data_IF_750514391848
#
_entry.id   IF_750514391848
#
_cell.length_a   1.000
_cell.length_b   1.000
_cell.length_c   1.000
_cell.angle_alpha   90.00
_cell.angle_beta   90.00
_cell.angle_gamma   90.00
#
_symmetry.space_group_name_H-M   'P 1'
#
loop_
_entity.id
_entity.type
_entity.pdbx_description
1 polymer ?
#
# COMPACT_ATOMS: atom_id res chain seq x y z
N UNK A 1 45.37 41.06 18.88
CA UNK A 1 44.28 41.22 19.73
C UNK A 1 42.63 40.64 19.87
N UNK A 2 43.56 39.19 20.57
CA UNK A 2 41.94 38.76 21.31
C UNK A 2 40.65 38.04 21.08
N UNK A 3 40.68 37.20 20.97
CA UNK A 3 39.49 36.09 21.40
C UNK A 3 38.34 36.56 21.93
N UNK A 4 37.56 36.22 21.58
CA UNK A 4 36.06 35.45 22.26
C UNK A 4 35.61 34.15 21.13
N UNK A 5 36.08 33.41 21.36
CA UNK A 5 35.45 31.88 21.41
C UNK A 5 33.95 32.14 22.85
N UNK A 6 33.10 31.89 22.29
CA UNK A 6 31.98 31.69 23.37
C UNK A 6 30.82 30.87 22.82
N UNK A 7 31.18 29.97 23.39
CA UNK A 7 30.68 28.88 24.17
C UNK A 7 28.83 28.89 23.66
N UNK A 8 28.30 28.28 23.02
CA UNK A 8 26.84 27.39 22.80
C UNK A 8 26.97 25.92 22.60
N UNK A 9 27.44 25.25 23.28
CA UNK A 9 27.23 24.21 23.66
C UNK A 9 26.72 23.64 25.02
N UNK A 10 25.47 22.86 24.85
CA UNK A 10 25.12 22.79 26.51
C UNK A 10 24.27 23.51 26.31
N UNK A 11 22.69 22.78 25.49
CA UNK A 11 21.26 22.68 25.94
C UNK A 11 20.70 21.51 24.68
N UNK A 12 21.11 20.58 24.77
CA UNK A 12 19.82 19.52 24.27
C UNK A 12 20.72 18.26 24.72
N UNK A 13 20.32 18.01 26.13
CA UNK A 13 20.22 17.03 26.99
C UNK A 13 20.02 16.49 27.84
N UNK A 14 18.72 17.02 28.03
CA UNK A 14 17.89 16.54 28.94
C UNK A 14 15.97 16.70 28.12
N UNK A 15 15.64 15.52 27.74
CA UNK A 15 14.25 15.15 27.61
C UNK A 15 14.28 13.98 27.08
N UNK A 16 15.34 13.13 27.44
CA UNK A 16 14.53 11.05 27.58
C UNK A 16 14.78 11.51 28.85
N UNK A 17 13.51 11.25 29.22
CA UNK A 17 12.46 10.77 30.32
C UNK A 17 11.50 10.34 30.49
N UNK A 18 11.17 8.98 30.70
CA UNK A 18 9.89 7.97 30.93
C UNK A 18 8.72 8.23 30.35
N UNK A 19 8.13 7.55 29.70
CA UNK A 19 6.91 7.04 29.24
C UNK A 19 7.16 5.79 29.13
N UNK A 20 7.38 4.89 29.76
CA UNK A 20 6.96 3.46 30.17
C UNK A 20 6.31 3.35 31.41
N UNK A 21 4.56 3.34 30.91
CA UNK A 21 4.16 2.59 31.65
C UNK A 21 3.05 2.80 31.42
N UNK A 22 1.97 1.23 30.97
CA UNK A 22 0.48 1.20 31.26
C UNK A 22 -0.76 1.30 29.86
N UNK A 23 -1.02 0.33 29.60
CA UNK A 23 -2.31 -0.11 29.58
C UNK A 23 -2.09 -1.67 28.43
N UNK A 24 -2.27 -2.83 28.73
CA UNK A 24 -3.03 -3.48 28.04
C UNK A 24 -4.48 -3.64 28.28
N UNK A 25 -5.25 -2.80 27.34
CA UNK A 25 -6.80 -3.57 27.29
C UNK A 25 -6.66 -4.02 25.62
N UNK A 26 -7.53 -5.32 26.08
CA UNK A 26 -7.99 -6.40 25.10
C UNK A 26 -8.98 -5.44 24.83
N UNK A 27 -9.35 -5.40 23.64
CA UNK A 27 -10.35 -4.41 22.71
C UNK A 27 -11.15 -5.60 22.23
N UNK A 28 -12.28 -6.12 22.78
CA UNK A 28 -13.41 -7.53 22.21
C UNK A 28 -13.42 -6.98 20.91
N UNK A 29 -13.64 -8.30 20.02
CA UNK A 29 -14.34 -8.18 19.17
C UNK A 29 -15.88 -7.22 18.94
N UNK A 30 -15.45 -7.23 17.84
CA UNK A 30 -17.08 -6.43 16.86
C UNK A 30 -17.15 -6.77 15.42
N UNK A 31 -17.73 -7.70 15.62
CA UNK A 31 -18.18 -8.54 14.23
C UNK A 31 -18.91 -7.86 13.38
N UNK A 32 -18.42 -7.05 12.54
CA UNK A 32 -18.36 -6.77 11.07
C UNK A 32 -17.90 -7.06 9.84
N UNK A 33 -18.79 -8.17 8.92
CA UNK A 33 -18.45 -8.74 7.94
C UNK A 33 -18.06 -7.59 7.09
N UNK A 34 -16.85 -7.15 7.14
CA UNK A 34 -16.33 -5.93 6.47
C UNK A 34 -15.72 -6.92 5.38
N UNK A 35 -16.08 -6.72 4.35
CA UNK A 35 -14.88 -6.95 2.78
C UNK A 35 -13.82 -6.55 3.42
N UNK A 36 -12.88 -7.22 3.30
CA UNK A 36 -11.49 -6.85 3.61
C UNK A 36 -10.47 -6.98 2.15
N UNK A 37 -10.08 -5.77 1.53
CA UNK A 37 -9.37 -5.84 0.62
C UNK A 37 -7.71 -6.70 0.92
N UNK A 38 -7.48 -7.66 0.83
CA UNK A 38 -6.55 -8.57 1.04
C UNK A 38 -5.32 -8.50 -0.11
N UNK A 39 -4.04 -8.62 0.37
CA UNK A 39 -2.64 -8.39 0.13
C UNK A 39 -2.75 -10.35 -0.48
N UNK A 40 -2.00 -10.95 -1.92
CA UNK A 40 -1.37 -11.97 -1.38
C UNK A 40 -0.25 -11.91 -2.18
N UNK A 41 0.58 -12.87 -1.91
CA UNK A 41 1.77 -13.24 -2.26
C UNK A 41 1.61 -13.74 -3.66
N UNK A 42 2.80 -13.66 -4.72
CA UNK A 42 2.71 -14.71 -5.78
C UNK A 42 3.77 -15.72 -5.60
N UNK A 43 3.27 -17.08 -6.17
CA UNK A 43 3.99 -18.52 -5.86
C UNK A 43 5.67 -18.22 -5.70
N UNK A 44 6.13 -18.36 -4.10
CA UNK A 44 7.21 -18.75 -3.65
C UNK A 44 7.76 -17.47 -2.81
N UNK A 45 7.41 -15.89 -2.75
CA UNK A 45 7.68 -15.23 -2.27
C UNK A 45 7.18 -15.41 -0.81
N UNK A 46 7.90 -15.05 0.56
CA UNK A 46 7.41 -15.12 1.86
C UNK A 46 6.30 -14.11 2.19
N UNK A 47 5.00 -14.73 2.26
CA UNK A 47 3.68 -13.54 3.03
C UNK A 47 4.15 -12.68 3.67
N UNK A 48 4.38 -11.52 3.76
CA UNK A 48 5.13 -10.93 4.76
C UNK A 48 3.71 -10.53 5.47
N UNK A 49 3.08 -10.73 6.45
CA UNK A 49 1.31 -10.25 7.02
C UNK A 49 1.09 -8.86 6.72
N UNK A 50 -0.30 -8.43 6.52
CA UNK A 50 -0.65 -7.02 6.40
C UNK A 50 -0.22 -6.22 7.70
N UNK A 51 0.28 -6.98 8.90
CA UNK A 51 0.63 -6.20 9.55
C UNK A 51 1.77 -5.69 9.69
N UNK A 52 3.12 -6.53 8.88
CA UNK A 52 4.43 -6.20 8.54
C UNK A 52 4.48 -4.91 7.62
N UNK A 53 3.36 -5.06 6.63
CA UNK A 53 3.33 -3.63 5.47
C UNK A 53 2.84 -2.42 6.11
N UNK A 54 2.10 -2.68 7.15
CA UNK A 54 1.33 -1.68 8.30
C UNK A 54 2.30 -0.84 8.79
N UNK A 55 3.48 -2.15 9.74
CA UNK A 55 4.51 -1.20 10.72
C UNK A 55 4.96 -0.03 9.72
N UNK A 56 5.74 -0.33 8.37
CA UNK A 56 6.29 0.44 7.87
C UNK A 56 5.58 1.91 7.31
N UNK A 57 4.05 1.62 7.42
CA UNK A 57 3.37 2.77 5.97
C UNK A 57 2.39 3.54 7.65
N UNK A 58 2.21 2.89 8.28
CA UNK A 58 1.66 3.35 9.71
C UNK A 58 0.24 2.53 9.63
N UNK A 59 -1.13 3.14 9.75
CA UNK A 59 -2.58 2.56 9.63
C UNK A 59 -3.11 2.88 8.71
N UNK A 60 -2.92 1.70 7.63
CA UNK A 60 -3.72 2.06 6.28
C UNK A 60 -5.44 2.51 6.69
N UNK A 61 -5.70 3.78 6.08
CA UNK A 61 -6.60 3.56 5.84
C UNK A 61 -8.22 2.12 5.11
N UNK A 62 -8.96 1.74 5.49
CA UNK A 62 -9.72 0.62 5.14
C UNK A 62 -9.55 -0.11 3.79
N UNK A 63 -10.12 0.90 2.61
CA UNK A 63 -10.07 0.72 1.37
C UNK A 63 -8.70 0.64 0.94
N UNK A 64 -7.28 0.62 1.59
CA UNK A 64 -6.53 0.73 1.32
C UNK A 64 -5.70 -0.90 1.97
N UNK A 65 -4.63 -1.19 0.88
CA UNK A 65 -3.80 -2.54 1.04
C UNK A 65 -2.41 -2.25 0.56
N UNK A 66 -1.19 -2.49 1.83
CA UNK A 66 -0.02 -2.37 1.17
C UNK A 66 0.67 -3.55 1.21
N UNK A 67 1.59 -4.33 0.09
CA UNK A 67 2.42 -5.22 0.12
C UNK A 67 4.09 -4.91 -0.24
N UNK A 68 4.76 -5.60 0.52
CA UNK A 68 6.29 -5.17 -0.12
C UNK A 68 6.49 -6.14 -1.09
N UNK A 69 7.21 -5.94 -2.18
CA UNK A 69 7.78 -6.27 -3.11
C UNK A 69 9.09 -5.88 -3.43
N UNK A 70 10.32 -6.69 -3.49
CA UNK A 70 11.67 -6.39 -3.61
C UNK A 70 12.17 -5.44 -2.72
N UNK A 71 12.68 -3.91 -2.71
CA UNK A 71 12.86 -3.10 -2.38
C UNK A 71 11.86 -2.11 -2.44
N UNK A 72 10.62 -2.47 -2.60
CA UNK A 72 9.46 -1.23 -2.87
C UNK A 72 7.97 -1.50 -1.39
N UNK A 73 8.00 -1.22 -1.44
CA UNK A 73 6.30 -1.11 -0.81
C UNK A 73 4.95 -0.33 -2.02
N UNK A 74 4.16 -1.30 -2.26
CA UNK A 74 3.19 -1.56 -3.40
C UNK A 74 1.68 -1.09 -1.96
N UNK A 75 1.20 0.18 -2.36
CA UNK A 75 0.36 0.49 -1.31
C UNK A 75 -0.97 0.44 -2.58
N UNK A 76 -2.02 0.01 -2.88
CA UNK A 76 -3.38 0.15 -3.15
C UNK A 76 -4.64 0.64 -2.62
N UNK A 77 -5.22 1.55 -3.01
CA UNK A 77 -6.37 1.89 -2.85
C UNK A 77 -7.69 2.27 -3.49
N UNK A 78 -8.58 1.97 -3.10
CA UNK A 78 -9.86 1.52 -4.14
C UNK A 78 -11.14 3.08 -3.65
N UNK A 79 -11.70 3.90 -5.04
CA UNK A 79 -12.69 4.72 -4.53
C UNK A 79 -13.87 4.41 -5.62
N UNK A 80 -15.13 4.22 -5.17
CA UNK A 80 -15.61 4.12 -3.68
C UNK A 80 -15.28 2.69 -3.26
N UNK A 81 -15.46 2.62 -1.93
CA UNK A 81 -15.13 0.91 -0.84
C UNK A 81 -16.25 0.73 -0.10
N UNK A 82 -16.82 -0.06 0.02
CA UNK A 82 -16.44 -1.11 -0.84
C UNK A 82 -16.81 -1.17 -2.30
N UNK A 83 -15.99 -1.78 -3.13
CA UNK A 83 -16.69 -1.33 -4.58
C UNK A 83 -17.54 -2.15 -5.22
N UNK A 84 -17.95 -1.64 -6.14
CA UNK A 84 -19.33 -1.83 -6.97
C UNK A 84 -19.50 -2.66 -8.61
N UNK A 85 -19.69 -3.42 -8.89
CA UNK A 85 -19.92 -4.29 -10.09
C UNK A 85 -20.46 -3.07 -11.18
N UNK A 86 -19.99 -3.19 -12.14
CA UNK A 86 -20.40 -2.33 -13.11
C UNK A 86 -19.93 -0.71 -13.07
N UNK A 87 -19.87 -0.54 -11.78
CA UNK A 87 -19.31 1.10 -11.52
C UNK A 87 -18.04 1.50 -12.04
N UNK A 88 -17.90 2.32 -12.79
CA UNK A 88 -16.45 2.93 -12.75
C UNK A 88 -15.68 2.78 -11.08
N UNK A 89 -14.64 2.19 -10.85
CA UNK A 89 -13.72 2.44 -9.27
C UNK A 89 -12.33 2.82 -10.25
N UNK A 90 -12.00 3.75 -9.07
CA UNK A 90 -10.74 5.00 -9.29
C UNK A 90 -9.41 4.00 -8.46
N UNK A 91 -8.47 3.37 -9.26
CA UNK A 91 -7.45 2.72 -8.79
C UNK A 91 -6.10 3.44 -8.37
N UNK A 92 -5.82 4.10 -7.05
CA UNK A 92 -4.52 4.82 -6.68
C UNK A 92 -3.36 3.71 -5.97
N UNK A 93 -2.40 3.60 -6.98
CA UNK A 93 -1.35 2.76 -6.14
C UNK A 93 -0.37 4.10 -6.10
N UNK A 94 0.53 3.77 -4.78
CA UNK A 94 1.42 4.61 -4.10
C UNK A 94 2.57 3.89 -3.86
N UNK A 95 3.61 4.31 -4.62
CA UNK A 95 5.11 3.77 -4.61
C UNK A 95 5.82 4.16 -4.16
N UNK A 96 6.91 3.54 -2.60
CA UNK A 96 8.09 4.11 -2.35
C UNK A 96 8.86 3.13 -1.91
N UNK A 97 9.84 3.46 -1.49
CA UNK A 97 11.04 2.39 -1.20
C UNK A 97 10.93 2.20 0.75
N UNK A 98 11.55 1.41 0.77
CA UNK A 98 11.74 1.09 2.01
C UNK A 98 12.02 2.00 3.00
N UNK A 99 12.53 3.13 2.60
CA UNK A 99 12.82 4.31 3.73
C UNK A 99 11.41 5.54 3.48
N UNK A 100 10.51 4.97 2.74
CA UNK A 100 9.46 5.82 2.36
C UNK A 100 9.13 7.00 1.55
N UNK A 101 10.76 6.74 0.68
CA UNK A 101 10.99 7.53 -0.50
C UNK A 101 9.65 7.05 -1.56
N UNK A 102 9.40 8.46 -2.38
CA UNK A 102 8.52 8.33 -3.42
C UNK A 102 9.35 8.07 -4.85
N UNK A 103 8.81 6.73 -5.14
CA UNK A 103 9.11 6.12 -6.57
C UNK A 103 8.23 7.21 -7.82
N UNK A 104 8.89 7.46 -7.99
CA UNK A 104 8.15 8.44 -9.40
C UNK A 104 8.81 7.65 -10.78
N UNK A 105 9.57 6.54 -10.94
CA UNK A 105 10.31 6.52 -12.12
C UNK A 105 9.72 4.91 -12.67
N UNK A 106 8.65 4.70 -12.41
CA UNK A 106 8.22 3.36 -12.90
C UNK A 106 6.81 3.41 -13.34
N UNK A 107 6.68 2.52 -14.38
CA UNK A 107 5.27 2.36 -15.31
C UNK A 107 4.47 1.21 -14.51
N UNK A 108 3.41 1.43 -14.74
CA UNK A 108 2.70 0.88 -13.86
C UNK A 108 1.11 0.58 -14.84
N UNK A 109 1.05 -0.73 -15.00
CA UNK A 109 -0.39 -1.43 -14.96
C UNK A 109 -1.12 -2.10 -14.39
N UNK A 110 -2.51 -2.47 -14.20
CA UNK A 110 -3.00 -3.36 -13.72
C UNK A 110 -3.63 -4.63 -14.10
N UNK A 111 -3.92 -5.55 -14.05
CA UNK A 111 -4.45 -6.78 -14.32
C UNK A 111 -5.37 -7.30 -13.67
N UNK A 112 -6.88 -7.13 -13.99
CA UNK A 112 -8.19 -7.65 -13.29
C UNK A 112 -8.56 -8.57 -13.39
N UNK A 113 -8.72 -9.57 -13.14
CA UNK A 113 -9.02 -11.29 -13.36
C UNK A 113 -10.19 -11.42 -12.25
N UNK A 114 -10.63 -12.83 -12.51
CA UNK A 114 -11.75 -13.27 -11.29
C UNK A 114 -10.52 -14.69 -11.70
N UNK A 115 -10.32 -15.31 -10.14
CA UNK A 115 -9.71 -16.62 -10.27
C UNK A 115 -10.44 -17.53 -10.26
N UNK A 116 -11.19 -17.63 -10.44
CA UNK A 116 -12.58 -19.03 -10.59
C UNK A 116 -13.30 -19.28 -12.35
N UNK A 117 -12.88 -18.21 -12.77
CA UNK A 117 -13.37 -18.29 -14.37
C UNK A 117 -12.57 -17.61 -15.33
N UNK A 118 -12.15 -17.82 -16.56
CA UNK A 118 -11.99 -17.08 -17.55
C UNK A 118 -12.79 -15.95 -17.78
N UNK A 119 -11.88 -14.74 -18.51
CA UNK A 119 -12.43 -13.58 -18.75
C UNK A 119 -11.62 -13.21 -19.46
N UNK A 120 -12.07 -12.17 -21.02
CA UNK A 120 -11.14 -11.08 -21.63
C UNK A 120 -10.47 -10.29 -20.78
N UNK A 121 -9.18 -10.28 -21.13
CA UNK A 121 -8.35 -9.19 -20.39
C UNK A 121 -8.82 -7.88 -20.28
N UNK A 122 -8.43 -7.60 -18.94
CA UNK A 122 -8.56 -6.15 -17.98
C UNK A 122 -7.56 -5.58 -18.23
N UNK A 123 -6.94 -4.66 -19.04
CA UNK A 123 -5.87 -4.55 -18.24
C UNK A 123 -5.20 -2.84 -18.30
N UNK A 124 -5.77 -1.96 -17.71
CA UNK A 124 -5.64 -0.59 -17.79
C UNK A 124 -4.13 -0.40 -17.48
N UNK A 125 -3.87 0.88 -17.77
CA UNK A 125 -2.71 1.55 -18.13
C UNK A 125 -2.84 2.58 -16.83
N UNK A 126 -1.69 2.52 -15.85
CA UNK A 126 -2.41 3.66 -14.84
C UNK A 126 -1.42 4.88 -15.02
N UNK A 127 -1.75 5.98 -14.69
CA UNK A 127 -1.30 7.74 -15.14
C UNK A 127 -0.04 8.14 -13.75
N UNK A 128 0.81 8.51 -14.16
CA UNK A 128 1.80 9.20 -12.85
C UNK A 128 1.24 10.53 -12.69
N UNK A 129 0.72 10.61 -11.20
CA UNK A 129 0.13 11.72 -10.78
C UNK A 129 1.27 13.02 -9.97
N UNK A 130 1.82 12.23 -9.32
CA UNK A 130 2.90 13.12 -8.39
C UNK A 130 3.24 12.38 -7.21
N UNK A 131 4.79 12.26 -6.61
CA UNK A 131 5.39 11.86 -5.35
C UNK A 131 4.61 10.16 -5.20
N UNK A 132 5.22 9.23 -5.87
CA UNK A 132 4.97 8.05 -6.31
C UNK A 132 3.56 7.39 -6.28
N UNK A 133 2.35 8.69 -6.72
CA UNK A 133 1.14 8.41 -6.84
C UNK A 133 0.68 7.97 -8.48
N UNK A 134 -0.01 6.87 -8.58
CA UNK A 134 0.31 6.53 -9.89
C UNK A 134 -1.73 6.15 -9.68
N UNK A 135 -2.86 6.42 -10.65
CA UNK A 135 -3.98 6.42 -11.00
C UNK A 135 -4.48 6.19 -11.80
N UNK A 136 -5.74 5.34 -11.88
CA UNK A 136 -6.26 5.15 -13.15
C UNK A 136 -7.59 4.87 -12.89
N UNK A 137 -9.02 4.47 -13.73
CA UNK A 137 -10.19 4.32 -13.21
C UNK A 137 -10.78 2.41 -14.48
N UNK A 138 -11.26 1.92 -14.02
CA UNK A 138 -11.88 0.55 -13.98
C UNK A 138 -12.69 -0.18 -13.60
N UNK A 139 -14.10 -0.41 -14.34
CA UNK A 139 -15.06 -1.32 -13.87
C UNK A 139 -14.68 -2.71 -13.32
N UNK A 140 -14.88 -2.85 -12.21
CA UNK A 140 -14.98 -4.28 -11.81
C UNK A 140 -16.56 -4.90 -12.81
N UNK A 141 -16.78 -5.70 -13.82
CA UNK A 141 -17.58 -6.18 -15.01
C UNK A 141 -18.94 -7.26 -14.29
N UNK A 142 -18.87 -7.57 -12.87
CA UNK A 142 -19.39 -8.74 -12.62
C UNK A 142 -18.96 -8.72 -10.99
N UNK A 143 -20.01 -9.13 -10.21
CA UNK A 143 -19.83 -9.33 -8.66
C UNK A 143 -19.31 -11.19 -8.63
N UNK A 144 -18.35 -11.12 -7.88
CA UNK A 144 -17.33 -12.07 -7.24
C UNK A 144 -15.80 -12.08 -6.48
N UNK A 145 -15.22 -12.57 -6.74
CA UNK A 145 -13.79 -12.17 -6.13
C UNK A 145 -13.15 -12.18 -7.32
N UNK A 146 -12.07 -11.09 -7.15
CA UNK A 146 -11.56 -10.47 -8.46
C UNK A 146 -9.60 -10.41 -7.69
N UNK A 147 -9.07 -10.49 -8.08
CA UNK A 147 -7.43 -10.15 -8.08
C UNK A 147 -7.40 -9.26 -9.31
N UNK A 148 -6.67 -8.40 -8.43
CA UNK A 148 -6.29 -7.08 -9.08
C UNK A 148 -4.52 -7.08 -8.93
N UNK A 149 -3.88 -7.47 -9.98
CA UNK A 149 -2.13 -7.36 -10.18
C UNK A 149 -2.01 -6.47 -10.45
N UNK A 150 -1.00 -5.67 -9.43
CA UNK A 150 -0.25 -4.56 -10.32
C UNK A 150 1.23 -4.84 -10.81
N UNK A 151 1.66 -5.06 -11.88
CA UNK A 151 2.57 -5.02 -12.62
C UNK A 151 3.12 -3.68 -12.72
N UNK A 152 4.36 -3.75 -12.47
CA UNK A 152 5.43 -2.70 -11.99
C UNK A 152 6.99 -2.92 -13.15
N UNK A 153 6.97 -2.03 -13.62
CA UNK A 153 8.43 -1.71 -14.81
C UNK A 153 9.35 -0.80 -14.45
N UNK A 154 10.13 -0.70 -13.78
CA UNK A 154 11.31 0.04 -13.12
C UNK A 154 12.87 -0.58 -13.52
N UNK A 155 13.45 0.35 -14.74
CA UNK A 155 14.69 0.10 -14.93
C UNK A 155 14.71 -0.93 -15.93
N UNK A 156 13.84 -1.57 -16.18
CA UNK A 156 13.93 -2.85 -17.40
C UNK A 156 13.66 -4.00 -16.32
N UNK A 157 13.25 -3.77 -15.35
CA UNK A 157 12.87 -4.99 -14.21
C UNK A 157 11.15 -4.98 -14.47
N UNK A 158 10.35 -5.80 -14.81
CA UNK A 158 9.22 -5.93 -13.71
C UNK A 158 9.17 -6.86 -12.70
N UNK A 159 8.28 -6.59 -11.66
CA UNK A 159 7.41 -6.87 -10.41
C UNK A 159 6.01 -6.88 -10.56
N UNK A 160 5.33 -8.04 -9.82
CA UNK A 160 3.91 -8.03 -9.72
C UNK A 160 3.69 -7.90 -8.36
N UNK A 161 2.49 -7.35 -7.84
CA UNK A 161 2.14 -7.47 -6.72
C UNK A 161 0.48 -7.77 -6.89
N UNK A 162 -0.02 -8.37 -5.95
CA UNK A 162 -1.88 -9.36 -6.18
C UNK A 162 -2.43 -8.44 -4.98
N UNK A 163 -3.15 -8.35 -5.04
CA UNK A 163 -4.50 -7.94 -4.34
C UNK A 163 -6.03 -9.11 -4.24
N UNK A 164 -6.60 -9.22 -3.21
CA UNK A 164 -8.03 -9.97 -3.85
C UNK A 164 -9.04 -8.81 -3.17
N UNK A 165 -10.24 -8.78 -4.10
CA UNK A 165 -11.27 -8.06 -3.34
C UNK A 165 -12.28 -8.73 -3.83
N UNK A 166 -13.56 -9.07 -2.44
CA UNK A 166 -14.67 -9.49 -3.13
C UNK A 166 -15.31 -8.54 -3.52
N UNK A 167 -16.81 -9.02 -4.11
CA UNK A 167 -17.78 -7.58 -4.64
C UNK A 167 -19.01 -8.57 -4.15
#
# INVERSE_FOLDING_TARGET
MTKKIGLIAIVVLVAIGIFVMGMRRASMMNGGAGIELAAVSSAGEKIIPAADATAITGKLPKNTAAQKSGDMIVSLALNPYPPSAGQPIEFNVALTDLNGQAINDATISLNLTMPSMWMPPNQPDMQFVSGGNYNTTAPFTMRGAWRIEVVITRGGNTQSVFFDVGL
#
